data_IF_755188062911
#
_entry.id   IF_755188062911
#
_cell.length_a   1.000
_cell.length_b   1.000
_cell.length_c   1.000
_cell.angle_alpha   90.00
_cell.angle_beta   90.00
_cell.angle_gamma   90.00
#
_symmetry.space_group_name_H-M   'P 1'
#
loop_
_entity.id
_entity.type
_entity.pdbx_description
1 polymer ?
#
# COMPACT_ATOMS: atom_id res chain seq x y z
N UNK A 1 42.75 -52.97 57.57
CA UNK A 1 41.94 -51.45 57.50
C UNK A 1 42.76 -50.34 56.93
N UNK A 2 42.20 -49.69 55.93
CA UNK A 2 42.98 -48.33 55.50
C UNK A 2 41.23 -47.80 55.58
N UNK A 3 41.21 -46.46 56.55
CA UNK A 3 40.43 -45.37 56.58
C UNK A 3 40.63 -44.26 55.54
N UNK A 4 39.93 -44.24 54.46
CA UNK A 4 40.37 -43.50 53.43
C UNK A 4 39.21 -41.93 54.17
N UNK A 5 40.25 -40.62 55.01
CA UNK A 5 39.18 -39.85 54.68
C UNK A 5 39.33 -38.35 54.13
N UNK A 6 37.93 -38.94 53.02
CA UNK A 6 37.32 -38.13 52.07
C UNK A 6 37.17 -36.59 52.46
N UNK A 7 38.07 -35.55 52.48
CA UNK A 7 37.53 -33.81 53.20
C UNK A 7 37.45 -33.30 52.17
N UNK A 8 36.06 -33.13 51.80
CA UNK A 8 35.73 -32.02 50.25
C UNK A 8 35.35 -30.82 51.16
N UNK A 9 36.34 -30.05 50.94
CA UNK A 9 36.91 -28.31 51.28
C UNK A 9 36.12 -27.84 50.10
N UNK A 10 35.06 -27.38 50.38
CA UNK A 10 34.34 -26.69 49.56
C UNK A 10 34.38 -25.07 50.17
N UNK A 11 35.48 -24.81 49.01
CA UNK A 11 35.59 -23.15 49.64
C UNK A 11 34.82 -22.09 49.47
N UNK A 12 33.83 -21.76 50.81
CA UNK A 12 32.38 -20.92 50.94
C UNK A 12 32.91 -19.95 50.21
N UNK A 13 34.10 -19.07 49.80
CA UNK A 13 34.40 -18.02 48.94
C UNK A 13 34.13 -18.22 47.39
N UNK A 14 34.00 -19.20 46.65
CA UNK A 14 33.85 -19.46 45.16
C UNK A 14 32.11 -19.83 45.33
N UNK A 15 31.55 -20.40 46.08
CA UNK A 15 30.02 -20.24 46.43
C UNK A 15 29.38 -19.52 46.27
N UNK A 16 30.16 -17.70 47.01
CA UNK A 16 29.75 -16.58 47.05
C UNK A 16 30.03 -16.32 45.72
N UNK A 17 30.94 -16.39 44.71
CA UNK A 17 31.27 -15.82 43.94
C UNK A 17 30.10 -16.06 42.67
N UNK A 18 29.96 -17.33 42.92
CA UNK A 18 28.95 -17.90 41.64
C UNK A 18 27.67 -17.36 42.11
N UNK A 19 27.35 -17.30 43.03
CA UNK A 19 25.64 -16.89 43.12
C UNK A 19 25.89 -15.44 43.09
N UNK A 20 26.97 -14.40 43.12
CA UNK A 20 26.93 -13.23 42.46
C UNK A 20 26.62 -13.43 41.09
N UNK A 21 27.67 -14.52 40.31
CA UNK A 21 27.33 -14.13 38.86
C UNK A 21 26.23 -14.71 38.26
N UNK A 22 25.27 -15.61 38.90
CA UNK A 22 23.97 -16.05 38.46
C UNK A 22 22.70 -15.11 38.40
N UNK A 23 23.29 -14.30 39.76
CA UNK A 23 22.02 -13.43 40.38
C UNK A 23 22.53 -12.18 39.65
N UNK A 24 23.21 -11.63 38.86
CA UNK A 24 23.75 -10.93 37.74
C UNK A 24 23.08 -10.97 36.41
N UNK A 25 23.68 -12.37 35.87
CA UNK A 25 22.96 -12.78 34.40
C UNK A 25 21.30 -13.34 34.37
N UNK A 26 20.90 -13.46 35.50
CA UNK A 26 19.43 -13.25 36.16
C UNK A 26 18.89 -11.98 35.70
N UNK A 27 19.24 -10.65 36.26
CA UNK A 27 19.00 -9.51 36.51
C UNK A 27 19.21 -8.74 34.54
N UNK A 28 19.97 -9.19 34.13
CA UNK A 28 20.52 -9.01 32.50
C UNK A 28 19.50 -9.61 31.43
N UNK A 29 19.46 -10.96 32.02
CA UNK A 29 18.40 -11.74 31.58
C UNK A 29 16.44 -11.09 31.48
N UNK A 30 16.21 -10.78 32.48
CA UNK A 30 15.32 -10.25 32.60
C UNK A 30 14.69 -8.70 32.44
N UNK A 31 16.35 -7.88 32.57
CA UNK A 31 16.12 -6.73 31.21
C UNK A 31 15.90 -6.56 30.43
N UNK A 32 16.33 -7.74 29.40
CA UNK A 32 16.31 -7.69 27.89
C UNK A 32 15.31 -8.47 27.61
N UNK A 33 14.40 -9.66 28.30
CA UNK A 33 13.46 -9.92 28.45
C UNK A 33 12.24 -9.01 28.32
N UNK A 34 12.08 -8.14 29.10
CA UNK A 34 11.33 -6.80 29.43
C UNK A 34 11.77 -6.09 28.80
N UNK A 35 12.83 -5.89 28.05
CA UNK A 35 12.87 -4.64 27.02
C UNK A 35 12.39 -5.02 25.35
N UNK A 36 12.28 -6.20 25.35
CA UNK A 36 11.87 -6.97 23.97
C UNK A 36 10.57 -7.10 24.01
N UNK A 37 9.86 -7.11 25.10
CA UNK A 37 8.55 -7.04 25.26
C UNK A 37 7.79 -5.76 25.63
N UNK A 38 8.77 -4.85 25.93
CA UNK A 38 7.95 -3.57 26.09
C UNK A 38 8.20 -3.07 24.24
N UNK A 39 9.24 -3.43 23.40
CA UNK A 39 9.19 -3.18 21.86
C UNK A 39 8.67 -3.67 21.16
N UNK A 40 8.11 -4.90 21.32
CA UNK A 40 6.76 -5.89 20.58
C UNK A 40 5.69 -5.26 20.65
N UNK A 41 5.12 -4.64 22.03
CA UNK A 41 4.26 -4.02 22.38
C UNK A 41 3.48 -2.68 21.96
N UNK A 42 4.42 -2.38 21.49
CA UNK A 42 4.25 -0.40 20.82
C UNK A 42 3.82 -0.45 19.55
N UNK A 43 4.38 -1.28 18.63
CA UNK A 43 3.45 -1.73 17.43
C UNK A 43 2.65 -2.05 17.05
N UNK A 44 1.79 -2.67 17.47
CA UNK A 44 0.51 -3.57 17.03
C UNK A 44 -0.89 -2.68 17.47
N UNK A 45 -0.76 -1.41 18.09
CA UNK A 45 -1.96 -0.27 18.96
C UNK A 45 -2.55 0.80 17.81
N UNK A 46 -1.35 0.97 16.95
CA UNK A 46 -2.36 2.53 16.16
C UNK A 46 -2.65 2.14 14.67
N UNK A 47 -2.50 1.08 13.96
CA UNK A 47 -3.19 0.71 13.00
C UNK A 47 -4.93 0.51 13.03
N UNK A 48 -4.87 -0.47 14.38
CA UNK A 48 -6.35 -0.88 14.70
C UNK A 48 -7.01 -0.11 14.79
N UNK A 49 -7.20 1.09 15.38
CA UNK A 49 -7.99 2.10 16.38
C UNK A 49 -8.51 3.43 14.82
N UNK A 50 -7.85 3.12 14.12
CA UNK A 50 -7.80 4.01 13.07
C UNK A 50 -8.38 3.92 11.89
N UNK A 51 -8.73 3.13 11.62
CA UNK A 51 -8.75 1.97 10.26
C UNK A 51 -10.98 2.01 10.61
N UNK A 52 -11.34 2.42 12.17
CA UNK A 52 -12.94 2.30 12.46
C UNK A 52 -13.50 4.00 12.51
N UNK A 53 -12.38 5.01 11.82
CA UNK A 53 -13.04 5.99 12.36
C UNK A 53 -13.44 6.95 10.87
N UNK A 54 -13.03 6.84 9.63
CA UNK A 54 -13.22 6.74 8.75
C UNK A 54 -11.98 6.87 7.66
N UNK A 55 -12.26 7.78 6.65
CA UNK A 55 -11.21 8.19 5.25
C UNK A 55 -10.25 8.69 5.74
N UNK A 56 -8.85 7.49 5.25
CA UNK A 56 -7.63 8.54 6.03
C UNK A 56 -6.69 8.90 4.61
N UNK A 57 -6.54 10.36 5.04
CA UNK A 57 -5.40 10.77 3.91
C UNK A 57 -3.73 10.47 4.50
N UNK A 58 -2.97 9.74 4.11
CA UNK A 58 -1.32 9.74 4.57
C UNK A 58 -0.83 10.27 3.48
N UNK A 59 0.28 11.50 3.88
CA UNK A 59 1.10 12.41 3.12
C UNK A 59 2.42 11.30 3.62
N UNK A 60 3.10 12.15 2.63
CA UNK A 60 4.69 10.80 2.09
C UNK A 60 5.82 11.30 3.18
N UNK A 61 5.40 12.59 4.58
CA UNK A 61 6.10 13.05 5.47
C UNK A 61 5.70 11.91 6.75
N UNK A 62 4.56 11.09 6.62
CA UNK A 62 4.23 10.37 7.65
C UNK A 62 2.75 10.05 8.45
N UNK A 63 2.55 11.95 7.90
CA UNK A 63 1.28 12.69 8.37
C UNK A 63 0.10 11.81 8.04
N UNK A 64 -0.90 12.14 9.07
CA UNK A 64 -2.48 10.99 9.08
C UNK A 64 -3.24 12.34 9.18
N UNK A 65 -4.30 12.45 8.11
CA UNK A 65 -5.24 13.07 7.89
C UNK A 65 -6.74 12.67 7.85
N UNK A 66 -7.31 12.81 8.62
CA UNK A 66 -8.35 12.31 8.86
C UNK A 66 -9.68 13.00 7.91
N UNK A 67 -10.08 12.65 6.50
CA UNK A 67 -10.64 13.18 5.46
C UNK A 67 -11.69 14.01 6.12
N UNK A 68 -12.81 13.77 7.22
CA UNK A 68 -13.98 14.92 7.90
C UNK A 68 -13.13 15.71 8.29
N UNK A 69 -12.20 15.68 8.77
CA UNK A 69 -11.36 16.75 9.43
C UNK A 69 -10.36 18.06 8.39
N UNK A 70 -10.57 17.31 7.27
CA UNK A 70 -9.79 18.28 6.04
C UNK A 70 -10.42 19.64 5.96
N UNK A 71 -9.76 20.17 6.12
CA UNK A 71 -10.07 21.85 5.29
C UNK A 71 -10.11 21.28 3.96
N UNK A 72 -11.01 22.87 3.42
CA UNK A 72 -10.62 23.06 1.51
C UNK A 72 -9.38 23.52 1.46
N UNK A 73 -8.48 23.28 0.53
CA UNK A 73 -7.45 24.29 -0.11
C UNK A 73 -6.30 24.16 0.48
N UNK A 74 -6.06 22.91 1.03
CA UNK A 74 -4.22 22.78 1.90
C UNK A 74 -3.69 22.34 0.64
N UNK A 75 -2.68 23.23 0.41
CA UNK A 75 -1.71 22.84 -0.52
C UNK A 75 0.04 21.79 -0.24
N UNK A 76 -0.01 20.76 -1.11
CA UNK A 76 1.12 19.96 -0.95
C UNK A 76 2.06 19.93 -2.59
N UNK A 77 3.62 20.29 -2.52
CA UNK A 77 3.91 21.01 -3.86
C UNK A 77 3.12 21.39 -4.58
N UNK A 78 2.90 20.96 -5.92
CA UNK A 78 2.42 21.69 -6.29
C UNK A 78 0.89 21.44 -6.72
N UNK A 79 0.36 20.89 -6.46
CA UNK A 79 -1.20 20.33 -6.13
C UNK A 79 -1.71 21.36 -4.68
N UNK A 80 -2.78 21.34 -5.31
CA UNK A 80 -4.10 22.04 -3.86
C UNK A 80 -4.90 20.42 -3.76
N UNK A 81 -5.12 20.14 -2.71
CA UNK A 81 -6.44 19.34 -1.87
C UNK A 81 -7.21 19.75 -1.74
N UNK A 82 -8.62 19.50 -2.21
CA UNK A 82 -9.74 19.95 -2.39
C UNK A 82 -10.83 18.94 -2.12
N UNK A 83 -11.51 19.12 -0.93
CA UNK A 83 -12.81 18.14 -0.39
C UNK A 83 -13.42 18.32 -1.21
N UNK A 84 -14.02 18.11 -2.49
CA UNK A 84 -15.40 18.72 -3.08
C UNK A 84 -16.64 18.16 -2.13
N UNK A 85 -16.51 17.12 -1.58
CA UNK A 85 -17.90 16.78 -0.74
C UNK A 85 -17.24 15.34 0.44
N UNK A 86 -18.08 14.93 1.39
CA UNK A 86 -17.55 14.24 2.40
C UNK A 86 -17.14 13.15 1.86
N UNK A 87 -17.49 12.98 0.71
CA UNK A 87 -17.02 11.16 -0.03
C UNK A 87 -16.03 11.25 -1.14
N UNK A 88 -15.91 12.90 -1.27
CA UNK A 88 -14.61 13.08 -2.44
C UNK A 88 -13.40 13.62 -2.36
N UNK A 89 -12.40 13.62 -2.79
CA UNK A 89 -11.29 14.39 -2.67
C UNK A 89 -10.30 14.89 -3.88
N UNK A 90 -10.50 15.65 -4.42
CA UNK A 90 -10.07 16.11 -5.24
C UNK A 90 -8.11 16.92 -5.52
N UNK A 91 -7.51 16.37 -5.87
CA UNK A 91 -6.21 16.63 -6.47
C UNK A 91 -6.24 17.71 -7.76
N UNK A 92 -5.99 19.14 -7.70
CA UNK A 92 -5.85 20.00 -8.62
C UNK A 92 -4.31 20.56 -8.96
N UNK A 93 -3.91 20.01 -9.62
CA UNK A 93 -2.61 20.89 -10.68
C UNK A 93 -2.63 22.01 -10.33
N UNK A 94 -1.59 22.86 -9.18
CA UNK A 94 -1.72 24.28 -9.26
C UNK A 94 -0.38 25.03 -11.10
N UNK A 95 -1.40 24.99 -12.05
CA UNK A 95 -0.64 25.27 -13.11
C UNK A 95 0.53 27.08 -12.84
N UNK A 96 1.31 26.76 -12.74
CA UNK A 96 2.25 27.71 -12.38
C UNK A 96 3.23 27.06 -13.57
N UNK A 97 3.70 28.50 -14.70
CA UNK A 97 3.86 28.16 -15.93
C UNK A 97 5.20 27.51 -15.79
N UNK A 98 5.32 25.83 -16.47
CA UNK A 98 6.68 25.37 -16.62
C UNK A 98 7.40 25.14 -17.54
N UNK A 99 8.54 25.61 -17.30
CA UNK A 99 9.47 25.34 -18.17
C UNK A 99 9.23 23.97 -18.98
N UNK A 100 9.18 23.84 -20.14
CA UNK A 100 9.18 22.52 -20.84
C UNK A 100 10.54 21.65 -20.55
N UNK A 101 11.45 22.09 -19.73
CA UNK A 101 12.83 21.28 -20.03
C UNK A 101 12.83 20.59 -18.73
N UNK A 102 12.22 20.29 -17.68
CA UNK A 102 12.46 19.36 -16.13
C UNK A 102 12.42 17.61 -17.29
N UNK A 103 13.43 17.34 -17.46
CA UNK A 103 13.55 15.59 -17.42
C UNK A 103 13.51 15.17 -15.53
N UNK A 104 13.10 15.62 -15.04
CA UNK A 104 12.84 15.17 -13.46
C UNK A 104 12.55 13.69 -13.64
N UNK A 105 13.91 12.53 -13.02
CA UNK A 105 13.32 11.11 -12.91
C UNK A 105 12.08 10.90 -11.64
N UNK A 106 11.77 9.97 -11.58
CA UNK A 106 10.40 9.73 -10.48
C UNK A 106 10.87 9.90 -9.39
N UNK A 107 12.72 9.92 -8.86
CA UNK A 107 13.21 9.79 -8.14
C UNK A 107 12.17 11.17 -6.67
N UNK A 108 11.92 12.14 -7.13
CA UNK A 108 11.21 13.35 -6.60
C UNK A 108 10.08 13.60 -6.32
N UNK A 109 9.04 12.58 -6.96
CA UNK A 109 7.85 12.58 -6.98
C UNK A 109 7.05 12.80 -5.39
N UNK A 110 6.35 13.42 -5.12
CA UNK A 110 5.43 12.87 -3.79
C UNK A 110 4.97 12.18 -3.77
N UNK A 111 4.56 10.98 -2.75
CA UNK A 111 3.56 10.51 -2.84
C UNK A 111 2.53 10.46 -1.58
N UNK A 112 0.99 10.29 -1.52
CA UNK A 112 0.32 10.44 -0.69
C UNK A 112 -0.40 8.86 -0.75
N UNK A 113 -1.19 8.54 0.49
CA UNK A 113 -1.81 7.07 0.02
C UNK A 113 -3.22 7.32 1.11
N UNK A 114 -4.79 6.77 0.53
CA UNK A 114 -5.63 6.91 0.68
C UNK A 114 -5.79 5.94 1.16
N UNK A 115 -6.44 5.52 2.61
CA UNK A 115 -6.95 4.29 3.22
C UNK A 115 -8.49 4.79 3.81
N UNK A 116 -9.04 3.71 2.83
CA UNK A 116 -10.60 3.38 3.15
C UNK A 116 -11.27 2.61 4.48
N UNK A 117 -11.71 3.00 5.18
CA UNK A 117 -12.05 1.87 6.33
C UNK A 117 -13.37 0.82 6.20
N UNK A 118 -13.36 -0.47 6.54
CA UNK A 118 -14.71 -1.26 6.82
C UNK A 118 -15.68 -0.66 6.70
N UNK A 119 -16.26 -1.07 5.54
CA UNK A 119 -18.07 -0.18 5.18
C UNK A 119 -17.60 1.02 4.97
N UNK A 120 -16.68 1.67 4.41
CA UNK A 120 -16.53 3.13 3.99
C UNK A 120 -16.50 2.90 2.11
N UNK A 121 -16.71 4.08 1.52
CA UNK A 121 -16.32 4.44 0.32
C UNK A 121 -15.85 5.47 -0.15
N UNK A 122 -15.30 5.33 -0.99
CA UNK A 122 -14.43 7.14 -1.22
C UNK A 122 -13.86 7.21 -2.70
N UNK A 123 -14.19 8.66 -3.19
CA UNK A 123 -13.76 8.55 -4.97
C UNK A 123 -12.59 9.69 -4.47
N UNK A 124 -11.57 9.52 -4.94
CA UNK A 124 -10.34 10.33 -5.45
C UNK A 124 -10.33 10.50 -6.97
N UNK A 125 -9.95 11.96 -7.07
CA UNK A 125 -9.91 12.95 -8.54
C UNK A 125 -8.35 13.07 -8.59
N UNK A 126 -7.72 12.34 -9.17
CA UNK A 126 -6.31 12.47 -9.57
C UNK A 126 -5.91 13.47 -10.04
N UNK A 127 -4.74 14.56 -10.39
CA UNK A 127 -4.08 15.62 -11.16
C UNK A 127 -4.78 15.57 -12.22
N UNK A 128 -4.66 14.17 -13.12
CA UNK A 128 -4.78 14.38 -14.24
C UNK A 128 -5.90 14.25 -14.64
N UNK A 129 -6.94 14.49 -13.84
CA UNK A 129 -8.58 14.27 -13.87
C UNK A 129 -9.42 12.69 -14.22
N UNK A 130 -8.28 11.91 -13.90
CA UNK A 130 -8.70 10.20 -13.74
C UNK A 130 -9.51 10.10 -12.70
N UNK A 131 -10.37 9.26 -12.22
CA UNK A 131 -11.25 9.08 -11.52
C UNK A 131 -11.24 7.94 -10.35
N UNK A 132 -10.81 7.75 -9.28
CA UNK A 132 -11.00 5.92 -8.18
C UNK A 132 -12.09 6.33 -7.60
N UNK A 133 -13.00 5.31 -7.62
CA UNK A 133 -13.76 4.68 -6.93
C UNK A 133 -13.38 3.72 -6.18
N UNK A 134 -13.30 3.95 -5.02
CA UNK A 134 -12.43 2.86 -4.16
C UNK A 134 -13.49 2.36 -3.12
N UNK A 135 -13.66 0.93 -2.71
CA UNK A 135 -14.59 -0.09 -1.83
C UNK A 135 -13.85 -0.06 -0.50
N UNK A 136 -14.43 -0.53 0.84
CA UNK A 136 -14.09 -0.41 1.77
C UNK A 136 -12.64 -1.78 1.98
N UNK A 137 -12.08 -1.00 2.63
CA UNK A 137 -10.72 -1.81 3.08
C UNK A 137 -9.30 -1.85 2.17
N UNK A 138 -9.73 -0.83 1.27
CA UNK A 138 -9.07 -0.55 -0.13
C UNK A 138 -7.76 0.64 0.39
N UNK A 139 -6.62 0.75 0.08
CA UNK A 139 -5.86 1.04 -0.25
C UNK A 139 -4.77 1.54 -1.33
N UNK A 140 -4.74 2.79 -1.49
CA UNK A 140 -3.79 3.41 -3.11
C UNK A 140 -3.34 4.30 -2.49
N UNK A 141 -1.62 3.85 -2.82
CA UNK A 141 -0.55 5.34 -3.04
C UNK A 141 -0.77 5.81 -4.42
N UNK A 142 -0.55 6.99 -4.35
CA UNK A 142 -0.48 7.84 -6.06
C UNK A 142 0.69 9.05 -5.76
N UNK A 143 1.27 9.47 -6.99
CA UNK A 143 1.96 10.71 -6.62
C UNK A 143 1.04 12.00 -6.67
N UNK A 144 1.42 13.30 -6.07
CA UNK A 144 1.05 13.87 -5.76
C UNK A 144 0.53 14.98 -6.99
N UNK A 145 1.61 14.48 -8.13
CA UNK A 145 1.86 15.12 -9.43
C UNK A 145 2.06 13.58 -10.23
N UNK A 146 1.79 13.44 -11.56
CA UNK A 146 2.13 12.75 -12.17
C UNK A 146 3.49 12.81 -13.48
N UNK A 147 4.28 12.35 -12.72
CA UNK A 147 5.86 13.00 -13.77
C UNK A 147 6.78 11.81 -14.50
N UNK A 148 7.46 12.05 -15.63
CA UNK A 148 7.86 11.36 -16.34
C UNK A 148 7.13 10.59 -17.58
N UNK A 149 7.61 9.35 -17.74
CA UNK A 149 6.63 9.13 -18.72
C UNK A 149 5.78 7.58 -18.90
N UNK A 150 5.01 8.29 -17.68
CA UNK A 150 4.24 7.14 -17.20
C UNK A 150 3.44 7.33 -16.48
N UNK A 151 1.91 7.56 -15.72
CA UNK A 151 0.93 7.96 -14.88
C UNK A 151 0.82 6.63 -14.13
N UNK A 152 1.57 6.41 -13.20
CA UNK A 152 1.98 5.16 -12.22
C UNK A 152 0.90 5.43 -10.68
N UNK A 153 0.39 4.37 -10.18
CA UNK A 153 -0.41 4.37 -8.92
C UNK A 153 -0.43 3.01 -8.42
N UNK A 154 -0.55 2.88 -6.97
CA UNK A 154 -0.26 1.49 -6.43
C UNK A 154 -1.92 0.93 -5.64
N UNK A 155 -2.20 0.36 -6.25
CA UNK A 155 -3.57 -0.53 -5.50
C UNK A 155 -2.71 -1.55 -4.51
N UNK A 156 -2.73 -0.99 -3.45
CA UNK A 156 -2.11 -2.11 -2.04
C UNK A 156 -2.85 -3.14 -1.86
N UNK A 157 -3.98 -2.52 -1.28
CA UNK A 157 -5.12 -3.33 -0.96
C UNK A 157 -6.70 -3.05 -0.97
N UNK A 158 -7.88 -4.17 -1.53
CA UNK A 158 -8.62 -3.37 -1.78
C UNK A 158 -9.47 -3.70 -3.16
N UNK A 159 -10.16 -3.23 -3.48
CA UNK A 159 -11.21 -3.17 -4.78
C UNK A 159 -11.49 -1.80 -5.02
N UNK A 160 -10.71 -1.13 -6.42
CA UNK A 160 -10.87 0.39 -6.98
C UNK A 160 -11.33 0.16 -8.29
N UNK A 161 -12.52 0.87 -8.61
CA UNK A 161 -12.82 1.31 -10.17
C UNK A 161 -12.22 2.45 -10.70
N UNK A 162 -11.87 2.34 -11.77
CA UNK A 162 -10.83 3.28 -12.48
C UNK A 162 -12.03 4.04 -13.62
N UNK A 163 -11.93 5.48 -13.90
CA UNK A 163 -12.34 6.13 -14.98
C UNK A 163 -10.99 6.71 -15.40
N UNK A 164 -10.04 6.39 -16.11
CA UNK A 164 -8.73 7.05 -16.92
C UNK A 164 -8.96 7.88 -18.04
N UNK A 165 -8.75 8.73 -17.51
CA UNK A 165 -8.53 10.38 -18.45
C UNK A 165 -7.70 9.71 -19.47
N UNK A 166 -8.01 9.92 -20.97
CA UNK A 166 -7.46 10.07 -21.87
C UNK A 166 -6.13 10.94 -21.86
N UNK A 167 -5.17 11.27 -22.12
CA UNK A 167 -4.06 12.13 -22.25
C UNK A 167 -3.84 11.99 -23.67
N UNK A 168 -3.55 13.52 -24.03
CA UNK A 168 -2.65 13.72 -25.50
C UNK A 168 -1.50 13.55 -25.27
N UNK A 169 -0.86 12.86 -26.67
CA UNK A 169 0.52 11.98 -26.44
C UNK A 169 0.45 10.48 -25.91
N UNK A 170 -0.75 10.23 -25.65
CA UNK A 170 -1.16 8.50 -25.25
C UNK A 170 -0.03 8.12 -23.96
N UNK A 171 0.25 8.94 -22.98
CA UNK A 171 1.00 8.64 -21.80
C UNK A 171 0.15 7.77 -20.86
N UNK A 172 0.57 5.92 -20.89
CA UNK A 172 -0.17 5.30 -19.89
C UNK A 172 -0.09 5.43 -18.92
N UNK A 173 -1.21 5.25 -18.44
CA UNK A 173 -1.77 4.66 -16.93
C UNK A 173 -1.32 3.25 -16.44
N UNK A 174 -0.89 3.42 -15.09
CA UNK A 174 -0.26 2.05 -14.87
C UNK A 174 -1.09 1.70 -13.27
N UNK A 175 -2.22 0.72 -13.12
CA UNK A 175 -2.11 0.36 -11.79
C UNK A 175 -1.30 -0.93 -11.58
N UNK A 176 -0.33 -0.97 -10.39
CA UNK A 176 0.33 -1.91 -9.59
C UNK A 176 -0.49 -2.21 -8.51
N UNK A 177 -0.15 -3.55 -8.40
CA UNK A 177 -0.58 -4.51 -7.38
C UNK A 177 0.66 -5.29 -6.95
N UNK A 178 0.40 -5.68 -5.74
CA UNK A 178 1.64 -6.56 -5.02
C UNK A 178 1.44 -7.90 -6.85
N UNK A 179 1.07 -8.88 -6.99
CA UNK A 179 1.30 -9.70 -8.44
C UNK A 179 0.58 -9.62 -9.80
N UNK A 180 0.74 -8.17 -10.04
CA UNK A 180 -0.19 -7.68 -11.23
C UNK A 180 0.00 -6.18 -11.48
N UNK A 181 0.41 -6.20 -12.95
CA UNK A 181 -0.07 -4.56 -12.91
C UNK A 181 -1.10 -4.94 -14.65
N UNK A 182 -1.57 -3.61 -14.61
CA UNK A 182 -2.30 -3.13 -15.37
C UNK A 182 -2.32 -1.79 -15.88
N UNK A 183 -2.38 -1.68 -17.57
CA UNK A 183 -1.81 -0.56 -17.81
C UNK A 183 -2.84 -0.39 -18.94
N UNK A 184 -2.94 1.14 -19.07
CA UNK A 184 -4.23 1.59 -19.94
C UNK A 184 -3.95 3.03 -20.38
N UNK A 185 -4.74 3.57 -21.45
CA UNK A 185 -4.66 5.05 -21.86
C UNK A 185 -6.09 5.48 -21.61
N UNK A 186 -7.30 5.08 -21.59
CA UNK A 186 -8.20 5.73 -21.52
C UNK A 186 -9.59 5.05 -21.57
N UNK A 187 -9.51 4.29 -20.69
CA UNK A 187 -10.14 3.32 -20.32
C UNK A 187 -11.33 2.92 -18.95
N UNK A 188 -12.31 2.68 -18.90
CA UNK A 188 -12.83 2.09 -17.45
C UNK A 188 -12.98 0.67 -17.14
N UNK A 189 -12.39 0.06 -15.93
CA UNK A 189 -11.85 -1.04 -15.53
C UNK A 189 -11.85 -0.66 -14.04
N UNK A 190 -12.41 -1.83 -13.68
CA UNK A 190 -12.02 -2.55 -12.22
C UNK A 190 -10.75 -3.35 -11.70
N UNK A 191 -10.51 -3.50 -10.81
CA UNK A 191 -9.11 -3.97 -9.81
C UNK A 191 -9.94 -4.37 -8.42
N UNK A 192 -9.49 -5.75 -8.23
CA UNK A 192 -9.65 -6.17 -7.03
C UNK A 192 -8.46 -7.02 -6.40
N UNK A 193 -8.07 -6.90 -5.04
CA UNK A 193 -7.14 -7.66 -4.90
C UNK A 193 -7.14 -8.22 -3.51
N UNK A 194 -8.56 -7.96 -3.10
CA UNK A 194 -8.83 -8.16 -1.75
C UNK A 194 -9.37 -9.83 -1.37
N UNK A 195 -9.62 -10.56 -2.35
CA UNK A 195 -10.11 -11.73 -2.59
C UNK A 195 -9.62 -12.82 -1.67
N UNK A 196 -10.06 -13.47 -0.97
CA UNK A 196 -9.81 -14.21 0.17
C UNK A 196 -9.31 -15.54 -0.33
N UNK A 197 -8.87 -16.37 -1.43
CA UNK A 197 -8.04 -16.87 -2.51
C UNK A 197 -6.85 -16.28 -3.01
N UNK A 198 -6.65 -15.04 -2.53
CA UNK A 198 -5.54 -14.61 -3.00
C UNK A 198 -5.12 -14.85 -4.65
N UNK A 199 -6.62 -14.44 -5.67
CA UNK A 199 -6.23 -13.76 -6.35
C UNK A 199 -6.41 -12.86 -6.94
N UNK A 200 -5.28 -12.25 -8.11
CA UNK A 200 -5.66 -10.58 -8.34
C UNK A 200 -6.96 -10.58 -9.17
N UNK A 201 -7.72 -9.59 -9.97
CA UNK A 201 -8.72 -9.63 -11.19
C UNK A 201 -8.21 -7.99 -11.28
N UNK A 202 -8.66 -8.19 -12.59
CA UNK A 202 -8.95 -6.93 -13.71
C UNK A 202 -10.22 -7.11 -14.58
N UNK A 203 -10.71 -6.53 -14.15
CA UNK A 203 -12.15 -6.68 -15.08
C UNK A 203 -12.56 -5.44 -16.12
N UNK A 204 -12.36 -5.50 -17.57
CA UNK A 204 -12.97 -4.24 -18.10
C UNK A 204 -14.05 -4.20 -18.72
N UNK A 205 -14.83 -2.61 -18.49
CA UNK A 205 -15.55 -2.61 -19.00
C UNK A 205 -15.72 -1.55 -20.08
N UNK A 206 -14.55 -0.55 -20.34
CA UNK A 206 -15.05 0.03 -21.53
C UNK A 206 -13.60 0.23 -21.88
N UNK A 207 -12.78 0.04 -23.12
CA UNK A 207 -11.34 0.78 -23.49
C UNK A 207 -11.38 -0.44 -24.26
N UNK A 208 -9.64 -0.53 -24.12
CA UNK A 208 -8.71 -1.67 -23.47
C UNK A 208 -7.84 -1.45 -22.31
N UNK A 209 -7.24 -3.10 -22.19
CA UNK A 209 -6.27 -3.16 -20.92
C UNK A 209 -5.64 -3.93 -21.32
N UNK A 210 -4.26 -4.14 -21.00
CA UNK A 210 -3.09 -4.81 -20.81
C UNK A 210 -2.63 -5.14 -19.33
N UNK A 211 -2.95 -6.70 -19.39
CA UNK A 211 -2.20 -7.31 -18.14
C UNK A 211 -1.27 -8.04 -18.45
N UNK A 212 -0.80 -7.66 -17.27
CA UNK A 212 0.47 -8.99 -17.11
C UNK A 212 0.76 -9.53 -15.37
N UNK A 213 1.02 -10.86 -15.07
CA UNK A 213 1.32 -10.81 -13.59
C UNK A 213 2.96 -10.45 -13.30
N UNK A 214 3.18 -10.14 -12.48
CA UNK A 214 4.51 -10.30 -11.54
C UNK A 214 4.91 -11.66 -10.90
N UNK A 215 5.64 -11.72 -10.94
CA UNK A 215 6.76 -13.01 -10.42
C UNK A 215 7.78 -12.69 -10.00
N UNK A 216 8.39 -12.54 -8.67
CA UNK A 216 9.22 -11.71 -8.05
C UNK A 216 10.74 -12.05 -8.57
N UNK A 217 11.03 -13.25 -9.44
CA UNK A 217 12.23 -14.10 -9.63
C UNK A 217 12.23 -14.55 -11.26
N UNK A 218 11.48 -14.53 -11.64
CA UNK A 218 11.45 -14.62 -13.77
C UNK A 218 11.00 -13.48 -14.96
N UNK A 219 11.70 -13.32 -15.44
CA UNK A 219 11.41 -12.14 -16.36
C UNK A 219 10.16 -11.84 -16.69
N UNK A 220 10.17 -10.65 -16.97
CA UNK A 220 8.84 -10.08 -17.78
C UNK A 220 8.30 -11.00 -18.54
N UNK A 221 6.82 -10.73 -18.19
CA UNK A 221 5.95 -11.95 -18.41
C UNK A 221 5.22 -11.05 -19.87
N UNK A 222 4.88 -11.30 -20.96
CA UNK A 222 4.16 -10.88 -22.18
C UNK A 222 2.83 -10.27 -21.46
N UNK A 223 2.46 -8.71 -22.06
CA UNK A 223 1.15 -8.02 -21.50
C UNK A 223 -0.08 -8.72 -22.16
N UNK A 224 -0.95 -9.12 -21.50
CA UNK A 224 -2.56 -10.17 -22.25
C UNK A 224 -3.20 -8.77 -22.12
N UNK A 225 -3.93 -8.66 -24.05
CA UNK A 225 -4.80 -7.79 -23.78
C UNK A 225 -6.30 -8.47 -23.03
N UNK A 226 -7.26 -7.78 -22.35
CA UNK A 226 -8.78 -7.42 -22.04
C UNK A 226 -9.32 -6.75 -23.56
N UNK A 227 -10.55 -7.26 -24.09
CA UNK A 227 -11.68 -6.65 -24.79
C UNK A 227 -12.48 -6.22 -23.44
N UNK A 228 -13.49 -5.61 -23.59
CA UNK A 228 -14.79 -5.16 -22.89
C UNK A 228 -15.87 -6.49 -22.84
N UNK A 229 -15.92 -6.74 -21.40
CA UNK A 229 -16.65 -7.98 -21.07
C UNK A 229 -15.55 -8.74 -20.85
N UNK A 230 -14.51 -8.99 -20.60
CA UNK A 230 -13.16 -9.95 -20.17
C UNK A 230 -12.75 -9.39 -18.32
N UNK A 231 -12.16 -10.71 -17.81
CA UNK A 231 -11.58 -10.18 -16.89
C UNK A 231 -10.28 -11.30 -16.47
N UNK A 232 -9.19 -10.75 -16.37
CA UNK A 232 -7.79 -11.32 -15.96
C UNK A 232 -8.18 -11.74 -14.81
N UNK A 233 -8.09 -13.01 -14.20
CA UNK A 233 -7.75 -13.31 -13.13
C UNK A 233 -5.96 -13.57 -13.05
N UNK A 234 -5.14 -13.34 -12.04
CA UNK A 234 -3.62 -13.73 -11.72
C UNK A 234 -3.68 -14.12 -10.45
N UNK A 235 -3.18 -15.44 -11.03
CA UNK A 235 -2.66 -16.30 -9.56
C UNK A 235 -1.14 -16.90 -9.65
N UNK A 236 -0.47 -16.75 -8.67
CA UNK A 236 1.08 -16.94 -8.43
C UNK A 236 1.71 -16.34 -10.23
N UNK A 237 1.26 -15.01 -10.76
CA UNK A 237 2.00 -14.74 -11.60
C UNK A 237 1.25 -15.35 -12.95
N UNK A 238 0.72 -16.27 -12.75
CA UNK A 238 0.17 -16.15 -14.18
C UNK A 238 -1.32 -15.72 -14.57
N UNK A 239 -1.55 -15.49 -15.88
CA UNK A 239 -2.69 -14.59 -16.11
C UNK A 239 -3.69 -15.62 -16.62
N UNK A 240 -4.91 -15.38 -16.43
CA UNK A 240 -6.37 -16.38 -17.06
C UNK A 240 -7.33 -15.46 -17.45
N UNK A 241 -7.62 -15.01 -18.58
CA UNK A 241 -8.93 -14.56 -18.80
C UNK A 241 -9.93 -15.37 -19.34
N UNK A 242 -11.25 -15.03 -18.77
CA UNK A 242 -12.23 -14.92 -19.13
C UNK A 242 -13.57 -14.01 -19.30
N UNK A 243 -14.40 -14.39 -20.32
CA UNK A 243 -15.62 -13.57 -20.09
C UNK A 243 -16.61 -13.56 -19.24
N UNK A 244 -16.95 -12.31 -18.71
CA UNK A 244 -17.87 -11.94 -17.64
C UNK A 244 -19.05 -10.66 -18.02
N UNK A 245 -19.92 -10.33 -17.40
CA UNK A 245 -21.10 -9.37 -17.39
C UNK A 245 -20.26 -8.73 -16.49
N UNK A 246 -19.01 -7.57 -17.10
CA UNK A 246 -18.56 -6.70 -16.19
C UNK A 246 -19.17 -5.46 -15.50
N UNK A 247 -20.86 -5.17 -16.51
CA UNK A 247 -21.67 -4.01 -15.50
C UNK A 247 -22.20 -4.82 -14.35
N UNK A 248 -22.49 -6.21 -14.35
CA UNK A 248 -22.64 -6.53 -13.29
C UNK A 248 -22.29 -7.04 -12.43
N UNK A 249 -20.88 -7.06 -12.53
CA UNK A 249 -19.67 -7.50 -11.68
C UNK A 249 -18.96 -6.53 -10.51
N UNK A 250 -19.59 -5.34 -10.82
CA UNK A 250 -18.95 -3.67 -10.64
C UNK A 250 -20.16 -2.83 -9.71
N UNK A 251 -21.34 -3.82 -8.98
CA UNK A 251 -22.60 -2.91 -8.01
C UNK A 251 -21.96 -2.62 -7.22
#
# INVERSE_FOLDING_TARGET
GIEVKSSSIINRKMIGWFLRGVAAALILSLGVWGSIKIWTKVEVKVEDTMMTKGVVLRLEDGREILLDTLRNGMKQGDAEIMKTNAKELMYAGIFEHEDMNETEEDADAIYNEVIVPRAGEFTLVLEDGSKVWMNAESKLRFPVKFKGKERRVVLEEGEAYFEVTKQNGQLPFIVETRGMEVKVLGTRFDVNTSRLDGVLEATLLEGKVAVRGKKDFVGEKDWIMLNPDEQARVENGNVHVRSVDAKGSIA
#
